data_IF_727696351708
#
_entry.id   IF_727696351708
#
_cell.length_a   1.000
_cell.length_b   1.000
_cell.length_c   1.000
_cell.angle_alpha   90.00
_cell.angle_beta   90.00
_cell.angle_gamma   90.00
#
_symmetry.space_group_name_H-M   'P 1'
#
loop_
_entity.id
_entity.type
_entity.pdbx_description
1 polymer ?
#
# COMPACT_ATOMS: atom_id res chain seq x y z
N UNK A 1 37.28 34.50 15.01
CA UNK A 1 36.03 33.98 15.07
C UNK A 1 35.39 33.65 13.46
N UNK A 2 36.27 33.12 12.37
CA UNK A 2 35.70 33.33 10.79
C UNK A 2 35.34 31.78 9.86
N UNK A 3 35.82 30.67 10.80
CA UNK A 3 35.24 29.55 10.43
C UNK A 3 34.17 28.33 10.85
N UNK A 4 34.71 28.94 12.05
CA UNK A 4 33.38 27.79 12.99
C UNK A 4 31.97 28.20 12.35
N UNK A 5 31.33 29.28 12.44
CA UNK A 5 30.10 29.38 12.13
C UNK A 5 29.48 29.18 10.62
N UNK A 6 30.26 28.39 10.07
CA UNK A 6 29.90 28.06 8.55
C UNK A 6 29.52 26.89 8.63
N UNK A 7 30.64 25.94 9.21
CA UNK A 7 30.11 24.61 9.38
C UNK A 7 29.25 24.19 9.96
N UNK A 8 28.77 24.77 11.12
CA UNK A 8 26.97 24.80 11.97
C UNK A 8 25.84 25.53 10.84
N UNK A 9 25.74 26.33 9.87
CA UNK A 9 24.95 26.39 8.87
C UNK A 9 24.88 25.21 7.79
N UNK A 10 25.86 24.44 7.55
CA UNK A 10 26.19 23.82 6.08
C UNK A 10 25.39 22.38 6.94
N UNK A 11 25.69 22.16 8.42
CA UNK A 11 25.28 21.19 8.97
C UNK A 11 23.80 21.32 9.68
N UNK A 12 23.04 22.71 9.36
CA UNK A 12 22.06 22.81 9.93
C UNK A 12 20.87 22.84 8.38
N UNK A 13 21.42 22.97 7.13
CA UNK A 13 21.48 23.32 6.11
C UNK A 13 21.02 21.34 5.25
N UNK A 14 21.73 20.64 6.01
CA UNK A 14 21.79 19.29 5.32
C UNK A 14 20.76 18.56 6.35
N UNK A 15 20.40 18.79 7.57
CA UNK A 15 19.36 18.54 8.52
C UNK A 15 18.09 18.73 7.81
N UNK A 16 17.92 20.37 7.66
CA UNK A 16 16.27 20.50 6.77
C UNK A 16 16.26 19.56 5.76
N UNK A 17 17.11 18.96 4.77
CA UNK A 17 17.01 18.50 3.31
C UNK A 17 16.74 16.94 3.62
N UNK A 18 17.03 16.34 4.49
CA UNK A 18 16.89 15.09 5.53
C UNK A 18 15.46 15.50 5.85
N UNK A 19 14.67 16.80 5.80
CA UNK A 19 13.09 16.65 6.34
C UNK A 19 12.25 16.75 4.95
N UNK A 20 11.47 15.39 5.58
CA UNK A 20 10.49 14.86 4.37
C UNK A 20 10.93 14.08 3.29
N UNK A 21 11.67 12.87 3.29
CA UNK A 21 11.31 11.73 2.69
C UNK A 21 10.32 11.08 3.12
N UNK A 22 9.21 11.67 2.32
CA UNK A 22 7.87 11.10 3.03
C UNK A 22 8.14 9.79 2.13
N UNK A 23 8.23 8.63 2.78
CA UNK A 23 7.89 6.92 2.37
C UNK A 23 6.37 6.73 1.98
N UNK A 24 6.56 6.87 0.62
CA UNK A 24 5.09 6.78 -0.11
C UNK A 24 5.01 5.01 -0.69
N UNK A 25 3.95 4.64 -1.05
CA UNK A 25 3.72 3.30 -1.46
C UNK A 25 2.40 3.63 -2.61
N UNK A 26 2.58 3.02 -3.72
CA UNK A 26 1.74 3.37 -4.58
C UNK A 26 0.80 4.52 -4.34
N UNK A 27 1.20 5.49 -4.14
CA UNK A 27 0.72 7.03 -3.77
C UNK A 27 -0.08 7.34 -2.79
N UNK A 28 0.43 6.38 -1.97
CA UNK A 28 -0.14 7.00 -0.32
C UNK A 28 0.50 6.77 0.78
N UNK A 29 0.79 7.11 2.12
CA UNK A 29 1.96 7.23 2.70
C UNK A 29 2.23 5.50 3.38
N UNK A 30 3.54 5.28 3.63
CA UNK A 30 3.49 3.77 4.34
C UNK A 30 2.77 4.05 6.00
N UNK A 31 2.53 5.10 6.62
CA UNK A 31 2.12 4.93 7.86
C UNK A 31 0.45 4.49 7.65
N UNK A 32 -0.19 4.63 6.56
CA UNK A 32 -1.71 5.04 6.06
C UNK A 32 -2.07 3.52 5.72
N UNK A 33 -1.19 2.23 5.36
CA UNK A 33 -1.30 0.92 5.54
C UNK A 33 -1.20 0.50 6.99
N UNK A 34 -0.80 1.02 8.17
CA UNK A 34 -1.39 0.28 9.22
C UNK A 34 -2.75 0.18 9.89
N UNK A 35 -3.28 1.30 9.42
CA UNK A 35 -4.96 1.53 10.04
C UNK A 35 -6.15 0.56 9.14
N UNK A 36 -5.44 -0.50 9.01
CA UNK A 36 -6.46 -1.41 8.27
C UNK A 36 -7.31 -1.78 8.96
N UNK A 37 -9.25 -1.40 8.70
CA UNK A 37 -9.50 -1.55 9.81
C UNK A 37 -10.84 -2.92 9.22
N UNK A 38 -10.68 -3.27 7.43
CA UNK A 38 -11.27 -4.50 7.84
C UNK A 38 -10.89 -4.77 6.25
N UNK A 39 -11.42 -6.31 6.02
CA UNK A 39 -11.08 -7.11 4.84
C UNK A 39 -12.59 -7.41 3.68
N UNK A 40 -12.67 -7.55 2.77
CA UNK A 40 -13.95 -8.09 2.51
C UNK A 40 -13.54 -8.76 0.71
N UNK A 41 -14.79 -9.35 0.46
CA UNK A 41 -14.57 -9.68 -1.43
C UNK A 41 -16.03 -9.43 -1.47
N UNK A 42 -16.11 -8.36 -2.45
CA UNK A 42 -17.67 -8.17 -2.81
C UNK A 42 -18.51 -9.28 -3.26
N UNK A 43 -17.60 -9.90 -3.85
CA UNK A 43 -17.93 -10.92 -4.88
C UNK A 43 -18.33 -12.26 -4.51
N UNK A 44 -17.67 -12.71 -3.42
CA UNK A 44 -18.08 -13.39 -2.42
C UNK A 44 -18.72 -13.20 -1.30
N UNK A 45 -19.22 -12.20 -0.88
CA UNK A 45 -20.36 -11.18 -0.13
C UNK A 45 -19.50 -11.83 1.42
N UNK A 46 -18.58 -11.82 2.07
CA UNK A 46 -17.87 -11.81 2.83
C UNK A 46 -16.84 -10.70 3.61
N UNK A 47 -16.97 -10.49 4.86
CA UNK A 47 -15.98 -9.42 5.10
C UNK A 47 -15.80 -10.14 7.14
N UNK A 48 -14.95 -9.84 7.12
CA UNK A 48 -14.36 -9.23 8.39
C UNK A 48 -13.71 -7.85 8.47
N UNK A 49 -13.83 -7.83 10.06
CA UNK A 49 -14.12 -6.09 10.49
C UNK A 49 -13.23 -6.43 11.63
N UNK A 50 -12.92 -8.01 12.40
CA UNK A 50 -11.83 -8.22 13.33
C UNK A 50 -11.07 -9.14 12.42
N UNK A 51 -9.58 -8.30 12.90
CA UNK A 51 -8.52 -8.89 12.26
C UNK A 51 -7.41 -8.40 13.43
N UNK A 52 -6.52 -9.76 13.82
CA UNK A 52 -5.78 -9.98 14.55
C UNK A 52 -4.41 -8.89 14.41
N UNK A 53 -3.91 -9.27 15.12
CA UNK A 53 -2.53 -7.83 14.77
C UNK A 53 -1.47 -8.81 14.00
N UNK A 54 -1.30 -10.06 14.21
CA UNK A 54 0.13 -10.86 13.41
C UNK A 54 -0.32 -10.81 12.20
N UNK A 55 -1.85 -10.80 11.63
CA UNK A 55 -2.67 -10.76 10.21
C UNK A 55 -1.86 -9.04 9.62
N UNK A 56 -2.42 -8.32 10.49
CA UNK A 56 -2.18 -6.90 9.91
C UNK A 56 -0.53 -6.81 9.67
N UNK A 57 0.21 -6.96 10.75
CA UNK A 57 1.44 -7.11 10.43
C UNK A 57 2.14 -7.50 9.19
N UNK A 58 1.72 -8.95 8.91
CA UNK A 58 1.80 -9.43 7.54
C UNK A 58 1.41 -9.01 6.91
N UNK A 59 0.17 -8.44 6.36
CA UNK A 59 -0.24 -7.54 5.12
C UNK A 59 0.55 -6.50 5.12
N UNK A 60 0.88 -5.79 6.19
CA UNK A 60 1.75 -4.45 5.81
C UNK A 60 3.23 -5.00 5.43
N UNK A 61 3.56 -5.78 6.10
CA UNK A 61 5.24 -6.33 5.51
C UNK A 61 5.23 -6.79 4.25
N UNK A 62 3.78 -7.70 3.56
CA UNK A 62 4.04 -7.81 2.31
C UNK A 62 3.68 -6.38 1.24
N UNK A 63 2.72 -5.78 1.50
CA UNK A 63 2.48 -4.39 0.83
C UNK A 63 3.66 -3.52 0.57
N UNK A 64 4.26 -3.64 1.79
CA UNK A 64 5.93 -2.95 1.95
C UNK A 64 6.63 -3.46 1.08
N UNK A 65 6.77 -4.97 0.73
CA UNK A 65 7.98 -5.89 0.08
C UNK A 65 7.54 -5.18 -1.85
N UNK A 66 6.17 -4.96 -1.80
CA UNK A 66 5.64 -4.67 -3.60
C UNK A 66 6.79 -3.76 -4.09
N UNK A 67 7.51 -3.73 -5.25
CA UNK A 67 8.15 -2.96 -6.00
C UNK A 67 7.45 -2.49 -6.89
N UNK A 68 7.83 -0.94 -6.63
CA UNK A 68 6.44 -0.21 -7.54
C UNK A 68 7.11 -0.18 -9.30
N UNK A 69 8.35 -0.25 -9.25
CA UNK A 69 9.21 -0.64 -10.97
C UNK A 69 8.45 -1.36 -11.12
N UNK A 70 7.57 -2.63 -10.30
CA UNK A 70 7.60 -3.77 -11.37
C UNK A 70 6.14 -3.49 -12.03
N UNK A 71 5.41 -2.16 -11.57
CA UNK A 71 4.04 -2.04 -12.24
C UNK A 71 4.19 -0.94 -13.13
N UNK A 72 2.73 -0.90 -13.54
CA UNK A 72 2.62 0.08 -14.55
C UNK A 72 0.88 0.52 -14.02
N UNK A 73 1.43 2.42 -13.81
CA UNK A 73 -0.02 2.79 -13.79
C UNK A 73 -0.98 3.50 -14.75
N UNK A 74 -2.14 2.31 -15.11
CA UNK A 74 -2.86 3.19 -16.55
C UNK A 74 -3.64 3.42 -15.30
N UNK A 75 -4.65 3.67 -16.66
CA UNK A 75 -6.25 4.31 -16.29
C UNK A 75 -7.18 3.29 -15.57
N UNK A 76 -7.90 3.52 -15.06
CA UNK A 76 -8.71 2.91 -14.02
C UNK A 76 -9.56 2.21 -14.66
N UNK A 77 -9.64 0.97 -14.72
CA UNK A 77 -11.45 0.13 -15.24
C UNK A 77 -11.93 -0.64 -14.18
N UNK A 78 -13.54 -0.36 -14.96
CA UNK A 78 -14.31 -1.16 -13.67
C UNK A 78 -14.09 -2.47 -14.02
N UNK A 79 -13.50 -3.10 -13.40
CA UNK A 79 -13.29 -4.87 -13.44
C UNK A 79 -13.78 -5.23 -12.43
N UNK A 80 -15.03 -6.52 -13.63
CA UNK A 80 -15.96 -7.28 -12.86
C UNK A 80 -14.69 -8.23 -12.35
N UNK A 81 -14.71 -8.36 -10.67
CA UNK A 81 -13.91 -8.88 -10.02
C UNK A 81 -14.46 -9.25 -8.40
N UNK A 82 -13.90 -10.47 -7.90
CA UNK A 82 -14.19 -10.87 -6.43
C UNK A 82 -12.86 -10.54 -5.76
N UNK A 83 -12.30 -9.83 -6.43
CA UNK A 83 -10.34 -9.85 -5.53
C UNK A 83 -10.72 -9.13 -4.21
N UNK A 84 -10.17 -9.85 -3.04
CA UNK A 84 -10.23 -9.82 -1.90
C UNK A 84 -9.93 -7.65 -1.68
N UNK A 85 -10.01 -7.21 -0.82
CA UNK A 85 -9.59 -5.64 -1.10
C UNK A 85 -9.61 -5.57 0.53
N UNK A 86 -8.83 -4.73 1.37
CA UNK A 86 -8.66 -4.31 2.49
C UNK A 86 -9.14 -2.68 2.26
N UNK A 87 -9.80 -2.38 3.18
CA UNK A 87 -10.10 -1.11 3.80
C UNK A 87 -9.62 -0.29 4.49
N UNK A 88 -8.43 0.38 3.92
CA UNK A 88 -8.31 1.45 5.42
C UNK A 88 -9.06 2.98 5.71
N UNK A 89 -8.64 3.91 6.73
CA UNK A 89 -9.32 4.91 6.82
C UNK A 89 -9.73 5.69 5.95
N UNK A 90 -8.37 5.93 5.17
CA UNK A 90 -8.72 6.89 4.02
C UNK A 90 -8.69 6.21 2.57
N UNK A 91 -8.58 5.56 2.27
CA UNK A 91 -8.75 4.60 0.93
C UNK A 91 -8.85 3.74 1.14
N UNK A 92 -8.96 2.64 -0.09
CA UNK A 92 -9.22 1.06 -0.04
C UNK A 92 -8.16 0.44 -1.22
N UNK A 93 -7.86 -1.12 -0.78
CA UNK A 93 -6.26 -1.23 -1.36
C UNK A 93 -7.35 -2.52 -1.74
N UNK A 94 -7.56 -2.57 -3.20
CA UNK A 94 -7.57 -3.97 -4.08
C UNK A 94 -6.81 -5.42 -4.57
N UNK A 95 -6.52 -6.39 -4.60
CA UNK A 95 -5.50 -6.95 -4.78
C UNK A 95 -6.14 -7.99 -5.61
N UNK A 96 -5.51 -8.28 -6.39
CA UNK A 96 -5.48 -9.58 -7.37
C UNK A 96 -4.18 -10.46 -8.12
N UNK A 97 -4.24 -11.11 -8.04
CA UNK A 97 -2.99 -11.62 -8.71
C UNK A 97 -1.48 -11.13 -9.75
N UNK A 98 -2.34 -9.50 -10.49
CA UNK A 98 -2.02 -9.22 -11.60
C UNK A 98 -2.14 -7.81 -11.20
N UNK A 99 -3.04 -7.00 -10.52
CA UNK A 99 -2.92 -6.11 -10.40
C UNK A 99 -3.34 -5.33 -8.66
N UNK A 100 -3.61 -4.07 -8.81
CA UNK A 100 -3.12 -3.40 -7.49
C UNK A 100 -4.48 -2.45 -7.76
N UNK A 101 -5.65 -2.12 -6.85
CA UNK A 101 -6.40 -0.57 -7.31
C UNK A 101 -6.66 -0.24 -6.16
N UNK A 102 -6.49 1.57 -5.93
CA UNK A 102 -5.94 2.35 -4.86
C UNK A 102 -7.51 2.60 -5.46
N UNK A 103 -8.26 2.88 -4.88
CA UNK A 103 -9.86 3.95 -4.40
C UNK A 103 -9.78 4.84 -3.19
N UNK A 104 -9.67 6.10 -3.35
CA UNK A 104 -9.52 7.00 -2.49
C UNK A 104 -10.64 8.37 -2.98
N UNK A 105 -11.61 8.56 -2.12
CA UNK A 105 -12.36 9.51 -2.37
C UNK A 105 -12.99 9.14 -4.41
N UNK A 106 -12.51 9.92 -4.86
CA UNK A 106 -12.99 10.68 -6.32
C UNK A 106 -12.41 9.90 -7.14
N UNK A 107 -10.62 9.70 -6.60
CA UNK A 107 -9.72 8.99 -7.32
C UNK A 107 -9.60 7.55 -7.12
N UNK A 108 -9.50 7.34 -8.32
CA UNK A 108 -9.16 5.91 -8.37
C UNK A 108 -8.25 5.01 -9.68
N UNK A 109 -6.93 4.82 -8.73
CA UNK A 109 -6.07 4.22 -9.53
C UNK A 109 -5.95 2.51 -9.51
N UNK A 110 -5.39 2.56 -10.90
CA UNK A 110 -4.88 0.79 -11.07
C UNK A 110 -3.30 0.75 -11.67
N UNK A 111 -2.37 -0.65 -10.92
CA UNK A 111 -1.57 -0.98 -10.45
C UNK A 111 -0.84 -2.21 -11.81
N UNK A 112 -0.73 -2.22 -12.61
CA UNK A 112 -1.01 -3.43 -13.48
C UNK A 112 0.81 -3.69 -13.18
N UNK A 113 0.50 -5.21 -12.99
CA UNK A 113 1.98 -5.94 -12.81
C UNK A 113 2.70 -6.07 -14.46
N UNK A 114 3.84 -5.49 -14.85
CA UNK A 114 4.50 -6.31 -16.04
C UNK A 114 4.75 -7.15 -15.76
N UNK A 115 5.90 -7.99 -14.82
CA UNK A 115 5.94 -9.34 -14.32
C UNK A 115 5.31 -9.97 -13.36
N UNK A 116 5.52 -11.13 -13.05
CA UNK A 116 5.48 -11.77 -12.13
C UNK A 116 5.92 -10.98 -11.14
N UNK A 117 5.10 -10.85 -9.47
CA UNK A 117 5.07 -10.43 -8.64
C UNK A 117 4.82 -11.83 -7.47
N UNK A 118 5.49 -11.73 -6.84
CA UNK A 118 5.47 -13.20 -5.99
C UNK A 118 4.63 -12.79 -4.55
N UNK A 119 5.20 -12.01 -4.05
CA UNK A 119 4.56 -10.60 -2.73
C UNK A 119 3.08 -10.13 -3.36
N UNK A 120 2.79 -9.98 -4.55
CA UNK A 120 1.04 -10.07 -4.25
C UNK A 120 0.98 -10.97 -4.71
N UNK A 121 1.01 -12.72 -5.17
CA UNK A 121 0.11 -13.88 -5.26
C UNK A 121 -0.16 -13.90 -3.66
N UNK A 122 1.19 -13.86 -2.91
CA UNK A 122 1.17 -13.64 -1.31
C UNK A 122 0.23 -13.25 -1.04
N UNK A 123 0.13 -12.08 -1.24
CA UNK A 123 -1.17 -11.02 -0.53
C UNK A 123 -2.45 -11.29 -1.13
N UNK A 124 -2.43 -11.90 -2.20
CA UNK A 124 -3.46 -11.89 -2.45
C UNK A 124 -4.17 -13.43 -1.85
N UNK A 125 -3.43 -14.54 -1.85
CA UNK A 125 -3.95 -16.04 -1.08
C UNK A 125 -4.29 -15.37 0.11
N UNK A 126 -3.37 -14.17 1.27
CA UNK A 126 -3.28 -14.20 2.70
C UNK A 126 -4.76 -13.88 2.72
N UNK A 127 -4.75 -12.90 1.71
CA UNK A 127 -6.42 -12.52 2.13
C UNK A 127 -7.69 -12.91 2.03
N UNK A 128 -7.08 -14.32 0.96
CA UNK A 128 -8.70 -15.33 0.44
C UNK A 128 -8.67 -16.10 1.69
N UNK A 129 -7.40 -16.55 2.30
CA UNK A 129 -7.70 -17.90 3.51
C UNK A 129 -8.40 -17.40 4.10
N UNK A 130 -8.02 -15.70 4.43
CA UNK A 130 -8.83 -15.17 5.49
C UNK A 130 -9.97 -15.11 5.81
N UNK A 131 -10.19 -14.63 4.45
CA UNK A 131 -11.62 -14.36 4.28
C UNK A 131 -12.17 -16.15 3.62
N UNK A 132 -11.77 -16.79 3.77
CA UNK A 132 -12.58 -18.15 4.04
C UNK A 132 -12.74 -18.27 2.19
N UNK A 133 -12.27 -18.26 1.24
CA UNK A 133 -12.38 -18.10 -0.03
C UNK A 133 -11.51 -18.71 -0.82
#
# INVERSE_FOLDING_TARGET
MKIKNILIMFIFMTIVLVGCNRNYKFGMDIKDYSNIISIESEGARVKKDILSKDFKDKVQKLINNLNESNFEKVSYESLKGNSPTIIFDNFTFEVSKKHIRIIKEDNKYQYNSKVKVDSLIELHNLLNDELGI
#
